data_IF_554253015347
#
_entry.id   IF_554253015347
#
_cell.length_a   1.000
_cell.length_b   1.000
_cell.length_c   1.000
_cell.angle_alpha   90.00
_cell.angle_beta   90.00
_cell.angle_gamma   90.00
#
_symmetry.space_group_name_H-M   'P 1'
#
loop_
_entity.id
_entity.type
_entity.pdbx_description
1 polymer ?
#
# COMPACT_ATOMS: atom_id res chain seq x y z
N UNK A 1 22.57 15.45 4.05
CA UNK A 1 21.87 14.42 3.95
C UNK A 1 21.33 13.61 4.02
N UNK A 2 20.60 12.69 4.85
CA UNK A 2 20.68 11.42 5.65
C UNK A 2 20.84 10.45 4.36
N UNK A 3 21.55 9.75 4.34
CA UNK A 3 22.29 8.38 3.33
C UNK A 3 21.57 7.10 3.97
N UNK A 4 20.68 6.71 3.96
CA UNK A 4 20.04 5.21 4.47
C UNK A 4 20.69 3.99 3.25
N UNK A 5 22.14 3.32 3.90
CA UNK A 5 22.23 2.69 2.85
C UNK A 5 21.48 0.74 3.54
N UNK A 6 21.35 -0.08 2.33
CA UNK A 6 21.38 -1.41 2.55
C UNK A 6 21.95 -1.88 1.89
N UNK A 7 22.69 -3.49 1.66
CA UNK A 7 23.82 -4.08 1.01
C UNK A 7 22.77 -5.47 0.51
N UNK A 8 23.49 -6.08 -0.66
CA UNK A 8 23.90 -7.65 -0.87
C UNK A 8 24.47 -8.77 -0.17
N UNK A 9 25.00 -8.14 1.31
CA UNK A 9 25.88 -8.67 1.97
C UNK A 9 25.07 -9.61 2.69
N UNK A 10 23.89 -9.64 2.57
CA UNK A 10 22.99 -10.76 3.14
C UNK A 10 21.06 -10.54 3.02
N UNK A 11 20.56 -12.07 2.86
CA UNK A 11 19.15 -11.88 2.27
C UNK A 11 18.35 -11.01 2.76
N UNK A 12 18.17 -10.71 4.33
CA UNK A 12 17.06 -9.97 4.40
C UNK A 12 17.21 -8.52 4.26
N UNK A 13 18.53 -8.03 3.76
CA UNK A 13 19.12 -6.21 3.26
C UNK A 13 18.80 -6.16 1.96
N UNK A 14 18.59 -7.44 1.34
CA UNK A 14 18.15 -7.36 -0.24
C UNK A 14 16.60 -7.28 0.10
N UNK A 15 15.67 -7.95 0.29
CA UNK A 15 14.28 -8.32 1.26
C UNK A 15 13.82 -6.92 0.88
N UNK A 16 14.95 -6.18 2.46
CA UNK A 16 14.12 -4.72 2.84
C UNK A 16 14.36 -3.61 1.24
N UNK A 17 15.65 -3.98 0.23
CA UNK A 17 15.28 -3.37 -0.81
C UNK A 17 14.34 -3.25 -1.92
N UNK A 18 14.21 -4.52 -2.09
CA UNK A 18 12.95 -5.20 -2.63
C UNK A 18 11.51 -4.91 -2.57
N UNK A 19 11.71 -4.31 -0.91
CA UNK A 19 10.06 -3.96 -0.15
C UNK A 19 10.19 -2.53 -0.58
N UNK A 20 11.27 -1.73 -0.77
CA UNK A 20 11.48 -0.55 -1.19
C UNK A 20 10.58 -0.04 -2.41
N UNK A 21 11.49 -0.80 -3.37
CA UNK A 21 10.74 -0.95 -4.67
C UNK A 21 9.54 -1.28 -5.09
N UNK A 22 8.80 -2.61 -4.21
CA UNK A 22 7.64 -2.54 -4.37
C UNK A 22 6.60 -1.74 -3.82
N UNK A 23 6.78 -0.95 -3.16
CA UNK A 23 5.98 0.01 -1.72
C UNK A 23 5.17 1.22 -2.53
N UNK A 24 4.70 1.66 -2.53
CA UNK A 24 3.99 2.76 -3.40
C UNK A 24 4.43 4.30 -2.36
N UNK A 25 5.05 5.27 -3.41
CA UNK A 25 5.61 6.79 -2.32
C UNK A 25 4.08 6.94 -0.95
N UNK A 26 5.07 7.70 -0.03
CA UNK A 26 4.36 7.57 1.35
C UNK A 26 4.08 6.33 2.48
N UNK A 27 4.33 5.42 1.59
CA UNK A 27 4.55 4.06 2.62
C UNK A 27 5.45 3.98 3.30
N UNK A 28 5.68 3.88 4.26
CA UNK A 28 6.85 3.80 5.68
C UNK A 28 6.64 2.24 6.12
N UNK A 29 8.58 2.12 5.43
CA UNK A 29 9.02 1.15 5.99
C UNK A 29 9.93 1.23 7.11
N UNK A 30 10.76 -0.10 7.71
CA UNK A 30 11.79 -0.59 8.99
C UNK A 30 13.21 -0.46 8.59
N UNK A 31 14.35 0.30 9.17
CA UNK A 31 15.57 0.21 9.02
C UNK A 31 15.72 -0.13 10.21
N UNK A 32 16.87 -0.84 10.34
CA UNK A 32 17.25 -1.54 11.46
C UNK A 32 18.64 -1.29 11.32
N UNK A 33 19.88 -0.85 12.40
CA UNK A 33 21.23 -0.59 12.65
C UNK A 33 21.52 -0.52 14.21
N UNK A 34 22.64 -1.63 14.02
CA UNK A 34 23.46 -1.60 15.28
C UNK A 34 24.21 -0.19 15.22
N UNK A 35 23.96 0.89 16.64
CA UNK A 35 24.59 1.89 17.02
C UNK A 35 25.91 2.05 15.68
N UNK A 36 26.78 0.70 16.03
CA UNK A 36 28.21 0.90 15.10
C UNK A 36 28.09 1.29 14.11
N UNK A 37 27.21 1.07 13.00
CA UNK A 37 26.85 1.09 11.77
C UNK A 37 26.46 2.64 11.06
N UNK A 38 26.42 3.59 12.05
CA UNK A 38 25.77 4.49 12.63
C UNK A 38 26.91 5.69 12.59
N UNK A 39 26.82 6.81 11.96
CA UNK A 39 27.76 7.72 11.83
C UNK A 39 27.39 8.98 12.06
N UNK A 40 26.30 9.20 13.21
CA UNK A 40 25.65 10.06 13.53
C UNK A 40 26.18 10.24 15.59
N UNK A 41 26.07 10.44 16.15
CA UNK A 41 25.97 10.74 17.56
C UNK A 41 24.96 10.39 18.14
N UNK A 42 24.23 10.41 19.31
CA UNK A 42 23.35 10.35 20.32
C UNK A 42 22.51 11.62 19.86
N UNK A 43 22.93 12.80 20.15
CA UNK A 43 22.30 13.90 19.69
C UNK A 43 21.40 13.92 18.27
N UNK A 44 22.66 13.34 17.34
CA UNK A 44 22.28 13.70 16.09
C UNK A 44 21.13 12.41 15.30
N UNK A 45 21.33 11.30 15.96
CA UNK A 45 20.25 10.18 16.12
C UNK A 45 18.82 10.65 16.46
N UNK A 46 18.68 11.27 17.46
CA UNK A 46 17.81 11.85 18.23
C UNK A 46 16.79 13.05 17.54
N UNK A 47 17.59 13.94 16.92
CA UNK A 47 17.10 15.08 15.33
C UNK A 47 16.82 15.16 14.40
N UNK A 48 17.17 13.02 13.85
CA UNK A 48 16.83 12.44 12.60
C UNK A 48 15.59 12.74 12.17
N UNK A 49 14.52 13.03 13.18
CA UNK A 49 13.03 13.07 13.11
C UNK A 49 12.43 14.29 12.01
N UNK A 50 11.96 13.88 11.05
CA UNK A 50 11.57 14.69 9.82
C UNK A 50 12.89 15.02 8.99
N UNK A 51 13.43 14.56 9.50
CA UNK A 51 14.83 14.63 8.40
C UNK A 51 14.32 14.00 6.78
N UNK A 52 14.97 14.27 5.73
CA UNK A 52 15.26 13.95 4.59
C UNK A 52 16.79 13.43 4.30
N UNK A 53 16.12 12.35 3.77
CA UNK A 53 16.66 11.46 3.12
C UNK A 53 17.37 10.44 1.55
N UNK A 54 18.47 9.66 1.55
CA UNK A 54 18.39 8.82 0.43
C UNK A 54 18.37 7.36 0.79
N UNK A 55 17.48 6.46 0.02
CA UNK A 55 17.97 5.24 0.09
C UNK A 55 18.90 4.71 -0.60
N UNK A 56 19.52 4.10 -0.63
CA UNK A 56 20.84 3.60 -1.14
C UNK A 56 20.82 1.99 -1.03
N UNK A 57 21.02 1.43 -2.38
CA UNK A 57 21.40 -0.35 -2.13
C UNK A 57 22.96 -0.02 -2.65
N UNK A 58 23.96 -0.50 -1.41
CA UNK A 58 25.17 -1.14 -1.95
C UNK A 58 25.66 -2.91 -2.69
N UNK A 59 25.66 -2.31 -3.57
CA UNK A 59 26.38 -3.93 -4.48
C UNK A 59 27.33 -4.70 -4.55
N UNK A 60 27.99 -5.48 -4.23
CA UNK A 60 29.26 -6.01 -4.36
C UNK A 60 29.76 -6.61 -3.39
N UNK A 61 28.59 -5.58 -2.13
CA UNK A 61 29.25 -6.41 -0.57
C UNK A 61 29.18 -7.73 0.40
N UNK A 62 29.44 -8.84 -0.67
CA UNK A 62 29.74 -10.20 -0.62
C UNK A 62 30.43 -10.15 0.65
N UNK A 63 29.91 -11.09 1.79
CA UNK A 63 30.88 -11.13 2.92
C UNK A 63 31.76 -12.59 3.08
N UNK A 64 31.78 -13.02 1.78
CA UNK A 64 32.30 -14.60 1.54
C UNK A 64 33.86 -13.61 0.92
N UNK A 65 33.95 -12.28 0.17
CA UNK A 65 35.00 -11.73 -0.38
C UNK A 65 35.75 -11.23 0.40
N UNK A 66 36.94 -10.63 1.15
CA UNK A 66 37.98 -9.98 1.87
C UNK A 66 37.14 -8.62 1.03
N UNK A 67 37.51 -7.77 2.06
CA UNK A 67 37.07 -6.28 2.28
C UNK A 67 37.74 -5.77 1.29
N UNK A 68 39.29 -5.57 1.19
CA UNK A 68 39.55 -4.84 0.29
C UNK A 68 39.92 -5.06 -1.33
N UNK A 69 39.31 -6.41 -1.64
CA UNK A 69 38.64 -6.85 -2.59
C UNK A 69 37.49 -7.07 -3.09
N UNK A 70 36.70 -6.33 -2.41
CA UNK A 70 35.01 -6.37 -2.32
C UNK A 70 35.31 -4.12 -3.46
N UNK A 71 34.39 -4.52 -4.70
CA UNK A 71 34.08 -3.65 -5.67
C UNK A 71 32.85 -3.22 -4.96
N UNK A 72 32.64 -2.49 -4.21
CA UNK A 72 31.30 -1.61 -3.33
C UNK A 72 31.22 -0.45 -4.02
N UNK A 73 29.57 -0.62 -5.24
CA UNK A 73 29.18 0.39 -5.28
C UNK A 73 27.89 0.72 -4.94
N UNK A 74 27.27 2.00 -5.07
CA UNK A 74 26.15 2.69 -4.56
C UNK A 74 25.09 3.24 -5.20
N UNK A 75 23.59 2.70 -5.35
CA UNK A 75 23.19 2.75 -6.57
C UNK A 75 22.12 3.21 -5.63
N UNK A 76 21.59 4.80 -5.58
CA UNK A 76 20.58 5.36 -5.22
C UNK A 76 19.09 4.74 -5.68
N UNK A 77 18.71 4.57 -4.62
CA UNK A 77 17.09 4.00 -4.86
C UNK A 77 15.69 5.28 -5.08
N UNK A 78 15.55 5.42 -3.72
CA UNK A 78 14.48 6.55 -3.38
C UNK A 78 14.65 7.56 -2.60
N UNK A 79 14.19 8.72 -2.43
CA UNK A 79 13.86 9.87 -1.60
C UNK A 79 13.10 9.43 -0.17
N UNK A 80 13.63 9.16 0.46
CA UNK A 80 13.00 9.25 1.93
C UNK A 80 12.69 10.01 3.15
N UNK A 81 11.86 9.98 4.13
CA UNK A 81 11.52 10.87 5.13
C UNK A 81 11.44 9.88 6.37
N UNK A 82 12.67 10.59 7.34
CA UNK A 82 12.46 10.17 8.72
C UNK A 82 11.12 10.74 9.57
N UNK A 83 10.20 9.34 9.71
CA UNK A 83 8.97 9.62 10.28
C UNK A 83 8.62 9.47 12.00
N UNK A 84 9.83 8.18 12.42
CA UNK A 84 9.94 8.14 13.58
C UNK A 84 11.09 7.61 13.53
N UNK A 85 11.99 7.67 14.54
CA UNK A 85 13.42 6.91 14.89
C UNK A 85 13.56 6.26 16.54
N UNK A 86 13.10 5.19 17.11
CA UNK A 86 13.66 5.03 18.29
C UNK A 86 14.69 3.78 18.09
N UNK A 87 15.40 4.06 19.83
CA UNK A 87 16.55 3.13 19.91
C UNK A 87 15.73 2.00 21.59
N UNK A 88 16.19 1.06 20.35
CA UNK A 88 15.43 -0.09 21.58
C UNK A 88 16.81 -0.68 22.44
N UNK A 89 16.20 -0.39 23.79
CA UNK A 89 17.29 -1.02 24.77
C UNK A 89 17.47 -2.32 24.93
N UNK A 90 16.27 -3.21 25.00
CA UNK A 90 16.84 -4.42 25.35
C UNK A 90 17.23 -5.07 23.65
N UNK A 91 17.78 -4.34 22.90
CA UNK A 91 18.42 -4.91 21.03
C UNK A 91 19.41 -3.89 20.61
N UNK A 92 20.11 -3.19 21.32
CA UNK A 92 20.98 -1.81 21.14
C UNK A 92 20.75 -1.13 19.77
N UNK A 93 19.37 -1.75 18.90
CA UNK A 93 19.39 -1.30 17.95
C UNK A 93 18.53 0.16 17.76
N UNK A 94 19.10 1.10 16.83
CA UNK A 94 18.25 1.95 16.36
C UNK A 94 17.22 1.53 15.07
N UNK A 95 16.30 1.90 15.50
CA UNK A 95 15.12 1.49 14.52
C UNK A 95 14.47 3.08 13.71
N UNK A 96 14.65 3.30 12.42
CA UNK A 96 14.15 4.30 11.50
C UNK A 96 12.80 3.95 10.62
N UNK A 97 11.67 4.24 10.85
CA UNK A 97 10.81 4.64 10.19
C UNK A 97 10.45 5.21 9.37
N UNK A 98 11.34 5.48 7.39
CA UNK A 98 11.10 6.20 6.54
C UNK A 98 10.17 6.07 5.92
N UNK A 99 9.44 7.06 5.94
CA UNK A 99 8.29 7.44 4.56
C UNK A 99 8.70 7.65 3.41
N UNK A 100 8.68 6.48 2.17
CA UNK A 100 8.61 6.42 1.07
C UNK A 100 8.71 7.90 0.02
N UNK A 101 9.38 8.72 -0.47
CA UNK A 101 9.02 9.60 -1.73
C UNK A 101 9.24 8.79 -3.27
N UNK A 102 10.19 9.78 -3.73
CA UNK A 102 9.96 9.86 -5.11
C UNK A 102 11.41 8.82 -5.80
N UNK A 103 11.15 8.20 -6.81
CA UNK A 103 12.72 7.09 -7.39
C UNK A 103 13.50 8.30 -8.02
N UNK A 104 14.82 7.91 -7.33
CA UNK A 104 15.59 9.08 -7.72
C UNK A 104 16.93 8.47 -7.98
N UNK A 105 17.87 9.33 -8.73
CA UNK A 105 19.52 8.86 -9.32
C UNK A 105 19.85 10.09 -8.98
N UNK A 106 21.12 9.85 -8.03
CA UNK A 106 21.88 10.74 -7.26
C UNK A 106 22.97 10.48 -6.75
N UNK A 107 24.33 11.21 -6.76
CA UNK A 107 26.06 10.93 -7.05
C UNK A 107 25.98 11.16 -5.07
N UNK A 108 27.10 10.57 -5.01
CA UNK A 108 27.71 10.63 -3.39
C UNK A 108 28.87 11.53 -3.56
N UNK A 109 29.01 12.48 -3.25
CA UNK A 109 30.21 13.42 -3.52
C UNK A 109 31.48 12.54 -3.11
N UNK A 110 32.46 12.50 -3.52
CA UNK A 110 34.12 11.77 -3.09
C UNK A 110 34.33 12.48 -1.30
N UNK A 111 33.20 11.77 -0.67
CA UNK A 111 33.63 11.53 0.85
C UNK A 111 34.71 10.72 1.49
N UNK A 112 34.80 11.00 2.37
CA UNK A 112 35.69 9.71 3.00
C UNK A 112 35.28 8.33 3.25
N UNK A 113 35.85 7.00 2.86
CA UNK A 113 35.19 5.61 2.71
C UNK A 113 34.33 4.98 4.09
N UNK A 114 35.32 6.05 4.70
CA UNK A 114 34.56 5.37 6.22
C UNK A 114 33.67 5.71 6.73
N UNK A 115 32.89 6.82 5.92
CA UNK A 115 31.24 7.36 6.10
C UNK A 115 30.63 6.17 5.56
N UNK A 116 30.63 5.40 4.49
CA UNK A 116 30.00 4.35 3.51
C UNK A 116 29.93 2.79 3.95
N UNK A 117 29.03 1.98 3.35
CA UNK A 117 29.52 0.73 3.55
C UNK A 117 30.68 0.14 2.90
N UNK A 118 31.31 -0.54 4.02
CA UNK A 118 30.81 -1.43 4.64
C UNK A 118 31.23 -1.14 6.53
N UNK A 119 31.56 0.11 6.58
CA UNK A 119 32.16 0.79 7.64
C UNK A 119 30.70 1.25 8.40
N UNK A 120 29.61 1.95 7.80
CA UNK A 120 28.79 3.20 7.92
C UNK A 120 27.52 1.98 7.01
N UNK A 121 26.51 2.26 7.78
CA UNK A 121 25.20 1.91 6.85
C UNK A 121 24.67 3.13 6.87
N UNK A 122 24.31 4.25 8.01
CA UNK A 122 23.73 5.42 8.14
C UNK A 122 25.08 6.89 8.23
N UNK A 123 24.91 7.46 7.61
CA UNK A 123 25.45 8.80 7.69
C UNK A 123 24.73 9.87 7.08
N UNK A 124 25.09 11.05 7.78
CA UNK A 124 24.81 12.79 6.89
C UNK A 124 26.27 12.70 5.94
N UNK A 125 25.73 12.72 4.52
CA UNK A 125 26.71 13.00 3.35
C UNK A 125 25.87 13.77 2.78
N UNK A 126 27.36 14.40 1.70
CA UNK A 126 26.49 15.01 0.35
C UNK A 126 26.80 14.73 -0.81
N UNK A 127 24.94 14.84 -1.16
CA UNK A 127 24.80 14.15 -1.93
C UNK A 127 24.32 15.24 -3.30
N UNK A 128 24.66 15.23 -4.53
CA UNK A 128 24.66 15.64 -4.88
C UNK A 128 23.65 14.78 -6.74
N UNK A 129 23.36 16.28 -7.68
CA UNK A 129 22.79 15.68 -8.78
C UNK A 129 21.49 15.02 -8.51
N UNK A 130 20.57 15.44 -7.40
CA UNK A 130 19.52 14.50 -7.26
C UNK A 130 18.37 14.43 -8.21
N UNK A 131 17.97 13.72 -9.26
CA UNK A 131 16.89 13.61 -10.65
C UNK A 131 16.23 12.52 -10.00
N UNK A 132 14.77 12.73 -10.37
CA UNK A 132 13.77 12.23 -10.02
C UNK A 132 13.91 10.89 -11.23
N UNK A 133 13.53 9.93 -11.30
CA UNK A 133 13.75 8.92 -12.11
C UNK A 133 12.38 7.63 -11.93
N UNK A 134 11.97 7.00 -13.22
CA UNK A 134 10.81 6.07 -13.31
C UNK A 134 11.19 5.07 -12.18
N UNK A 135 10.38 4.30 -12.04
CA UNK A 135 10.85 3.56 -11.07
C UNK A 135 11.24 2.42 -12.42
N UNK A 136 11.02 1.65 -12.77
CA UNK A 136 11.45 0.95 -14.31
C UNK A 136 13.25 1.26 -13.98
N UNK A 137 13.75 2.56 -14.45
CA UNK A 137 14.90 2.42 -14.41
C UNK A 137 15.84 2.33 -13.58
N UNK A 138 14.79 2.47 -12.72
CA UNK A 138 15.96 2.02 -10.85
C UNK A 138 15.85 0.33 -10.68
N UNK A 139 15.27 -0.31 -10.94
CA UNK A 139 15.10 -1.98 -11.12
C UNK A 139 16.10 -1.82 -12.24
N UNK A 140 16.60 -1.60 -13.18
CA UNK A 140 17.35 -1.57 -14.34
C UNK A 140 18.83 -1.51 -13.55
N UNK A 141 18.93 -1.08 -12.50
CA UNK A 141 20.38 -0.23 -12.03
C UNK A 141 20.74 -0.91 -11.09
N UNK A 142 19.59 -2.18 -10.74
CA UNK A 142 19.86 -3.10 -9.58
C UNK A 142 20.12 -4.51 -9.53
N UNK A 143 19.64 -4.90 -11.34
CA UNK A 143 18.50 -6.24 -11.15
C UNK A 143 19.42 -7.05 -11.51
N UNK A 144 20.92 -6.79 -11.51
CA UNK A 144 22.17 -7.83 -11.49
C UNK A 144 22.75 -8.40 -10.38
N UNK A 145 21.92 -7.59 -9.13
CA UNK A 145 21.69 -8.02 -7.78
C UNK A 145 20.87 -8.84 -6.97
N UNK A 146 19.85 -9.01 -8.46
CA UNK A 146 18.48 -9.52 -8.17
C UNK A 146 18.00 -10.22 -9.18
N UNK A 147 18.83 -11.47 -9.45
CA UNK A 147 18.53 -12.43 -10.33
C UNK A 147 17.40 -13.25 -10.35
N UNK A 148 16.88 -13.30 -11.65
CA UNK A 148 15.53 -14.22 -11.98
C UNK A 148 14.04 -13.78 -10.72
N UNK A 149 14.59 -12.16 -10.43
CA UNK A 149 13.46 -11.73 -9.73
C UNK A 149 12.35 -11.04 -10.46
N UNK A 150 10.97 -11.16 -10.26
CA UNK A 150 9.96 -9.99 -10.16
C UNK A 150 9.66 -9.23 -9.63
N UNK A 151 10.18 -7.75 -9.77
CA UNK A 151 9.72 -6.93 -9.32
C UNK A 151 8.09 -6.17 -9.60
N UNK A 152 7.79 -5.79 -8.31
CA UNK A 152 6.78 -5.37 -8.12
C UNK A 152 6.77 -3.41 -8.44
N UNK A 153 6.06 -2.95 -8.39
CA UNK A 153 5.45 -1.35 -8.22
C UNK A 153 3.86 -1.10 -7.65
N UNK A 154 3.23 -1.31 -6.32
CA UNK A 154 2.02 -1.33 -6.71
C UNK A 154 1.40 0.43 -5.91
N UNK A 155 0.23 0.32 -6.51
CA UNK A 155 -0.90 1.46 -6.26
C UNK A 155 -1.74 1.24 -6.28
N UNK A 156 -3.00 2.02 -5.20
CA UNK A 156 -4.84 1.40 -4.76
C UNK A 156 -5.42 2.61 -5.57
N UNK A 157 -6.21 2.82 -6.27
CA UNK A 157 -7.09 3.92 -6.76
C UNK A 157 -8.44 3.31 -6.43
N UNK A 158 -9.09 4.75 -6.11
CA UNK A 158 -10.59 4.70 -5.90
C UNK A 158 -11.37 4.38 -7.44
N UNK A 159 -12.49 4.64 -7.65
CA UNK A 159 -13.35 4.55 -8.24
C UNK A 159 -12.95 5.80 -9.23
N UNK A 160 -12.02 7.15 -8.77
CA UNK A 160 -12.38 8.52 -9.44
C UNK A 160 -10.89 8.22 -9.99
N UNK A 161 -10.10 7.15 -9.86
CA UNK A 161 -8.36 7.23 -10.54
C UNK A 161 -7.78 7.90 -9.55
N UNK A 162 -8.10 8.13 -8.20
CA UNK A 162 -7.34 8.88 -6.77
C UNK A 162 -6.35 7.71 -6.61
N UNK A 163 -5.20 7.88 -6.51
CA UNK A 163 -4.11 7.17 -5.98
C UNK A 163 -4.61 7.53 -4.39
N UNK A 164 -5.15 5.83 -3.72
CA UNK A 164 -5.12 6.08 -2.00
C UNK A 164 -3.45 5.87 -1.28
N UNK A 165 -3.18 6.94 -0.61
CA UNK A 165 -1.98 6.95 0.02
C UNK A 165 -2.03 6.16 1.40
N UNK A 166 -0.91 5.32 1.49
CA UNK A 166 -0.93 4.83 3.04
C UNK A 166 -0.80 5.65 4.72
N UNK A 167 -1.24 4.96 5.32
CA UNK A 167 -1.35 6.02 6.59
C UNK A 167 -0.30 5.05 7.09
N UNK A 168 0.50 6.06 7.99
CA UNK A 168 1.58 5.57 9.32
C UNK A 168 0.91 5.75 10.59
N UNK A 169 0.22 4.56 11.28
CA UNK A 169 0.43 4.74 12.69
C UNK A 169 1.48 4.76 13.31
N UNK A 170 1.60 5.72 14.05
CA UNK A 170 3.01 6.18 15.15
C UNK A 170 2.89 5.45 15.88
N UNK A 171 1.93 4.88 17.04
CA UNK A 171 2.00 3.94 18.12
C UNK A 171 2.07 2.55 17.99
N UNK A 172 1.30 1.85 16.89
CA UNK A 172 1.38 0.62 16.61
C UNK A 172 2.66 0.17 15.91
N UNK A 173 3.40 1.04 14.66
CA UNK A 173 4.03 1.50 13.84
C UNK A 173 3.80 0.53 12.24
N UNK A 174 2.83 0.94 12.38
CA UNK A 174 2.10 -0.14 10.91
C UNK A 174 1.74 0.82 10.10
N UNK A 175 2.16 0.78 8.79
CA UNK A 175 1.54 1.14 7.68
C UNK A 175 0.11 0.33 7.15
N UNK A 176 -1.10 1.20 6.93
CA UNK A 176 -2.23 0.72 6.36
C UNK A 176 -2.54 1.69 4.96
N UNK A 177 -3.67 1.09 4.43
CA UNK A 177 -4.62 1.90 3.63
C UNK A 177 -6.07 1.89 3.97
N UNK A 178 -6.88 2.83 3.86
CA UNK A 178 -8.11 2.95 4.22
C UNK A 178 -8.53 2.66 3.06
N UNK A 179 -9.77 1.98 3.87
CA UNK A 179 -10.79 1.49 2.26
C UNK A 179 -12.11 1.49 2.86
N UNK A 180 -13.56 1.60 2.28
CA UNK A 180 -14.53 2.08 2.51
C UNK A 180 -14.96 0.45 2.16
N UNK A 181 -15.97 -0.04 3.13
CA UNK A 181 -16.75 -1.02 2.86
C UNK A 181 -17.76 -1.26 1.54
N UNK A 182 -18.03 -2.11 1.22
CA UNK A 182 -19.10 -2.46 -0.38
C UNK A 182 -18.34 -1.50 -0.88
N UNK A 183 -17.46 -1.08 -1.26
CA UNK A 183 -16.63 -0.48 -2.36
C UNK A 183 -15.42 -0.82 -2.99
N UNK A 184 -15.13 -0.50 -4.34
CA UNK A 184 -14.42 -1.32 -5.79
C UNK A 184 -13.50 -0.96 -5.74
N UNK A 185 -12.27 -1.00 -5.77
CA UNK A 185 -11.12 -0.19 -6.09
C UNK A 185 -10.00 -1.40 -7.04
N UNK A 186 -9.26 -0.43 -7.66
CA UNK A 186 -8.16 -0.69 -8.56
C UNK A 186 -6.82 -1.17 -7.78
N UNK A 187 -6.38 -2.11 -7.78
CA UNK A 187 -4.91 -2.39 -7.44
C UNK A 187 -3.79 -2.46 -8.81
N UNK A 188 -3.09 -1.29 -8.81
CA UNK A 188 -2.44 -1.15 -10.36
C UNK A 188 -1.12 -1.73 -9.72
N UNK A 189 -0.51 -2.65 -10.51
CA UNK A 189 1.01 -3.35 -10.49
C UNK A 189 1.41 -3.12 -12.05
N UNK A 190 2.62 -2.47 -11.65
CA UNK A 190 3.55 -2.64 -12.97
C UNK A 190 4.72 -3.56 -12.64
N UNK A 191 5.10 -4.69 -13.56
CA UNK A 191 5.91 -5.78 -13.40
C UNK A 191 7.32 -5.35 -14.16
N UNK A 192 8.56 -5.96 -13.91
CA UNK A 192 9.60 -5.96 -14.53
C UNK A 192 10.08 -7.42 -13.52
N UNK A 193 9.96 -8.02 -14.97
CA UNK A 193 10.79 -9.59 -14.54
C UNK A 193 12.35 -9.53 -15.16
N UNK A 194 12.92 -9.80 -14.13
CA UNK A 194 14.51 -9.92 -14.40
C UNK A 194 14.79 -11.21 -15.32
N UNK A 195 13.83 -12.20 -14.74
CA UNK A 195 14.58 -13.67 -15.25
C UNK A 195 14.10 -13.76 -16.77
N UNK A 196 13.26 -13.00 -17.21
CA UNK A 196 12.72 -12.96 -18.92
C UNK A 196 13.68 -12.19 -19.68
N UNK A 197 14.30 -10.69 -19.11
CA UNK A 197 15.05 -10.51 -19.32
C UNK A 197 16.42 -10.85 -19.75
N UNK A 198 17.17 -12.23 -18.59
CA UNK A 198 17.99 -12.56 -19.06
C UNK A 198 18.38 -14.11 -19.47
N UNK A 199 17.05 -14.06 -20.17
CA UNK A 199 17.09 -15.71 -21.38
C UNK A 199 17.16 -15.76 -22.13
N UNK A 200 18.44 -16.75 -22.30
CA UNK A 200 18.93 -16.74 -24.05
C UNK A 200 18.20 -17.57 -24.84
N UNK A 201 18.13 -17.93 -25.71
CA UNK A 201 17.07 -18.76 -26.83
C UNK A 201 16.45 -19.91 -26.52
N UNK A 202 17.44 -20.54 -25.97
CA UNK A 202 18.15 -22.33 -25.34
C UNK A 202 17.14 -22.52 -24.24
N UNK A 203 16.60 -21.83 -23.30
CA UNK A 203 15.94 -21.93 -22.44
C UNK A 203 14.40 -21.91 -22.20
N UNK A 204 13.81 -22.93 -23.59
CA UNK A 204 12.06 -22.28 -23.79
C UNK A 204 11.12 -23.11 -22.83
N UNK A 205 11.48 -23.69 -22.06
CA UNK A 205 10.84 -24.44 -20.88
C UNK A 205 10.89 -24.22 -19.15
N UNK A 206 11.58 -23.36 -19.19
CA UNK A 206 12.04 -23.12 -17.56
C UNK A 206 11.21 -22.03 -17.04
N UNK A 207 10.55 -22.56 -15.90
CA UNK A 207 9.28 -21.70 -15.25
C UNK A 207 9.35 -20.77 -14.97
N UNK A 208 8.30 -20.23 -15.53
CA UNK A 208 7.31 -18.31 -15.52
C UNK A 208 7.66 -18.02 -13.97
N UNK A 209 7.21 -17.08 -13.47
CA UNK A 209 7.24 -16.31 -12.37
C UNK A 209 6.19 -16.15 -11.94
N UNK A 210 5.78 -16.41 -10.81
CA UNK A 210 4.31 -16.72 -10.64
C UNK A 210 4.00 -15.49 -9.33
N UNK A 211 2.45 -14.62 -9.83
CA UNK A 211 2.28 -13.45 -9.14
C UNK A 211 1.23 -14.27 -8.17
N UNK A 212 0.97 -14.60 -7.43
CA UNK A 212 -0.28 -14.98 -6.02
C UNK A 212 -0.59 -13.82 -5.23
N UNK A 213 -1.91 -13.59 -5.10
CA UNK A 213 -1.88 -12.22 -4.57
C UNK A 213 -2.90 -13.49 -3.17
N UNK A 214 -2.83 -13.11 -2.25
CA UNK A 214 -3.30 -13.85 -0.88
C UNK A 214 -4.48 -13.33 -0.16
N UNK A 215 -5.30 -12.82 0.34
CA UNK A 215 -6.10 -12.39 1.10
C UNK A 215 -6.46 -13.43 2.35
N UNK A 216 -5.59 -12.26 3.33
CA UNK A 216 -6.12 -13.28 5.01
C UNK A 216 -7.10 -13.09 5.20
N UNK A 217 -8.47 -12.52 4.75
CA UNK A 217 -9.72 -12.52 5.26
C UNK A 217 -10.70 -12.43 4.03
N UNK A 218 -12.12 -13.17 4.04
CA UNK A 218 -12.95 -13.14 3.63
C UNK A 218 -13.34 -11.56 3.21
N UNK A 219 -13.29 -10.29 3.54
CA UNK A 219 -14.20 -9.29 3.80
C UNK A 219 -12.92 -8.31 2.34
N UNK A 220 -12.17 -8.99 1.92
CA UNK A 220 -11.43 -8.80 0.62
C UNK A 220 -11.04 -9.29 -0.73
N UNK A 221 -11.34 -9.26 -1.32
CA UNK A 221 -11.70 -10.10 -2.66
C UNK A 221 -10.80 -9.31 -3.76
N UNK A 222 -9.83 -9.65 -4.77
CA UNK A 222 -8.90 -9.86 -5.43
C UNK A 222 -9.31 -10.25 -6.60
N UNK A 223 -9.43 -9.62 -7.69
CA UNK A 223 -10.18 -10.50 -8.81
C UNK A 223 -8.41 -10.78 -9.77
N UNK A 224 -8.11 -12.31 -9.45
CA UNK A 224 -6.80 -12.34 -10.00
C UNK A 224 -7.16 -13.82 -10.37
N UNK A 225 -6.66 -14.54 -11.18
CA UNK A 225 -6.97 -15.87 -11.42
C UNK A 225 -5.41 -16.41 -10.38
N UNK A 226 -5.54 -17.41 -9.58
CA UNK A 226 -5.14 -17.57 -8.71
C UNK A 226 -3.45 -17.34 -8.72
N UNK A 227 -3.16 -17.83 -9.57
CA UNK A 227 -1.89 -17.62 -10.00
C UNK A 227 -1.76 -17.04 -11.34
N UNK A 228 -1.50 -15.58 -11.17
CA UNK A 228 -0.51 -15.10 -12.72
C UNK A 228 0.59 -15.06 -13.19
N UNK A 229 0.95 -14.92 -13.89
CA UNK A 229 2.09 -15.61 -15.24
C UNK A 229 2.35 -14.56 -15.80
N UNK A 230 3.57 -13.51 -15.08
CA UNK A 230 3.86 -12.53 -16.48
C UNK A 230 4.19 -12.55 -17.56
N UNK A 231 4.14 -12.44 -19.02
CA UNK A 231 4.12 -12.95 -19.83
C UNK A 231 5.20 -11.65 -20.71
N UNK A 232 5.76 -10.77 -20.47
CA UNK A 232 6.22 -9.81 -20.49
C UNK A 232 7.75 -9.72 -19.38
N UNK A 233 8.90 -8.67 -20.20
CA UNK A 233 10.30 -7.96 -19.37
C UNK A 233 9.17 -7.19 -18.50
N UNK A 234 8.79 -6.33 -18.79
CA UNK A 234 8.13 -5.17 -18.34
C UNK A 234 6.46 -5.29 -18.53
N UNK A 235 5.58 -5.03 -17.44
CA UNK A 235 3.42 -5.21 -18.35
C UNK A 235 3.33 -4.10 -16.77
N UNK A 236 2.23 -3.64 -17.25
CA UNK A 236 1.45 -2.82 -16.24
C UNK A 236 -0.25 -3.67 -16.28
N UNK A 237 -0.26 -4.33 -14.81
CA UNK A 237 -1.73 -4.73 -14.75
C UNK A 237 -2.46 -4.09 -13.65
N UNK A 238 -3.84 -4.23 -13.90
CA UNK A 238 -5.13 -3.53 -13.44
C UNK A 238 -5.82 -4.80 -12.60
N UNK A 239 -5.80 -5.23 -11.55
CA UNK A 239 -6.41 -6.12 -10.50
C UNK A 239 -7.65 -5.11 -10.30
N UNK A 240 -9.15 -5.99 -9.85
CA UNK A 240 -10.10 -5.52 -8.95
C UNK A 240 -9.84 -6.00 -7.21
N UNK A 241 -10.31 -4.23 -6.63
CA UNK A 241 -10.32 -5.54 -5.34
C UNK A 241 -11.63 -4.93 -4.82
N UNK A 242 -12.25 -5.65 -4.48
CA UNK A 242 -13.61 -5.67 -4.01
C UNK A 242 -13.96 -5.70 -2.29
N UNK A 243 -13.98 -5.04 -1.37
CA UNK A 243 -14.63 -5.07 0.01
C UNK A 243 -16.02 -5.02 0.33
N UNK A 244 -16.15 -6.13 1.06
CA UNK A 244 -17.39 -6.63 1.77
C UNK A 244 -17.84 -5.95 2.67
N UNK A 245 -19.32 -6.16 3.22
CA UNK A 245 -19.97 -5.63 3.88
C UNK A 245 -19.43 -5.56 5.50
N UNK A 246 -19.53 -4.95 6.37
CA UNK A 246 -19.01 -5.33 7.54
C UNK A 246 -19.61 -5.26 8.62
N UNK A 247 -19.71 -5.95 9.61
CA UNK A 247 -20.81 -6.05 10.94
C UNK A 247 -19.50 -5.05 11.75
N UNK A 248 -18.98 -4.46 11.48
CA UNK A 248 -18.18 -3.99 12.61
C UNK A 248 -17.86 -2.43 12.44
N UNK A 249 -17.43 -1.59 13.21
CA UNK A 249 -17.37 0.06 12.44
C UNK A 249 -15.94 -0.09 11.42
N UNK A 250 -15.13 -1.26 11.76
CA UNK A 250 -13.68 -0.90 10.75
C UNK A 250 -12.92 -2.44 11.30
N UNK A 251 -12.12 -2.57 10.46
CA UNK A 251 -11.94 -4.14 9.98
C UNK A 251 -10.32 -4.10 9.42
N UNK A 252 -8.97 -4.51 10.11
CA UNK A 252 -7.68 -4.87 9.29
C UNK A 252 -7.79 -5.76 9.18
N UNK A 253 -7.43 -6.13 7.41
CA UNK A 253 -7.37 -7.24 6.79
C UNK A 253 -5.32 -7.13 5.83
N UNK A 254 -5.08 -7.63 5.33
CA UNK A 254 -3.55 -8.04 4.80
C UNK A 254 -4.16 -8.71 3.22
N UNK A 255 -3.37 -7.82 2.31
CA UNK A 255 -2.92 -8.75 0.54
C UNK A 255 -1.69 -9.12 0.78
N UNK A 256 -1.30 -10.58 0.93
CA UNK A 256 0.17 -10.93 1.04
C UNK A 256 0.54 -11.16 -0.30
N UNK A 257 1.71 -10.57 -1.34
CA UNK A 257 2.13 -10.48 -2.50
C UNK A 257 3.06 -12.04 -2.18
N UNK A 258 2.89 -13.48 -2.99
CA UNK A 258 3.73 -14.45 -2.92
C UNK A 258 4.23 -14.44 -4.30
N UNK A 259 5.76 -14.70 -4.39
CA UNK A 259 6.61 -14.56 -5.54
C UNK A 259 6.80 -15.94 -5.79
N UNK A 260 6.31 -16.91 -6.43
CA UNK A 260 6.42 -18.22 -6.58
C UNK A 260 7.73 -18.65 -7.59
N UNK A 261 9.22 -18.99 -7.40
CA UNK A 261 9.84 -18.95 -8.50
C UNK A 261 10.57 -20.22 -8.40
N UNK A 262 9.73 -21.30 -8.99
CA UNK A 262 10.53 -22.47 -9.02
C UNK A 262 11.91 -23.09 -9.04
N UNK A 263 12.49 -21.64 -9.17
CA UNK A 263 14.09 -21.34 -9.48
C UNK A 263 14.57 -20.77 -9.25
N UNK A 264 14.49 -20.28 -8.36
CA UNK A 264 14.90 -18.78 -7.11
C UNK A 264 14.59 -19.84 -5.68
N UNK A 265 16.41 -19.85 -5.20
CA UNK A 265 15.93 -19.59 -3.94
C UNK A 265 16.04 -18.94 -2.90
N UNK A 266 16.04 -17.80 -3.53
CA UNK A 266 15.26 -16.63 -2.65
C UNK A 266 13.66 -16.12 -3.17
N UNK A 267 12.80 -16.10 -2.27
CA UNK A 267 11.31 -15.43 -2.60
C UNK A 267 10.99 -14.47 -1.64
N UNK A 268 10.96 -13.33 -2.11
CA UNK A 268 10.76 -11.93 -1.73
C UNK A 268 9.25 -12.24 -1.31
N UNK A 269 8.61 -12.26 -0.49
CA UNK A 269 6.95 -12.08 -0.16
C UNK A 269 7.27 -10.79 0.59
N UNK A 270 5.80 -9.76 0.34
CA UNK A 270 5.78 -8.97 1.60
C UNK A 270 3.90 -8.99 1.23
N UNK A 271 3.67 -7.81 2.51
CA UNK A 271 2.05 -7.42 2.62
C UNK A 271 1.61 -5.90 2.63
N UNK A 272 0.66 -6.10 2.30
CA UNK A 272 0.34 -4.61 2.59
C UNK A 272 -1.30 -4.63 3.00
N UNK A 273 -0.91 -4.22 4.40
CA UNK A 273 -2.53 -3.61 5.15
C UNK A 273 -2.95 -2.94 4.73
N UNK A 274 -4.50 -3.33 4.98
CA UNK A 274 -5.79 -2.85 4.75
C UNK A 274 -6.66 -2.37 5.70
N UNK A 275 -7.17 -1.17 5.96
CA UNK A 275 -8.57 -1.20 7.03
C UNK A 275 -9.83 -0.74 6.05
N UNK A 276 -10.71 -1.54 6.50
CA UNK A 276 -11.81 -1.01 5.88
C UNK A 276 -12.69 -1.03 6.76
N UNK A 277 -13.78 0.59 6.40
CA UNK A 277 -14.19 0.89 6.86
C UNK A 277 -15.63 1.40 6.42
N UNK A 278 -16.38 0.67 7.71
CA UNK A 278 -18.01 1.11 7.57
C UNK A 278 -18.13 2.55 7.16
N UNK A 279 -18.84 2.73 5.88
CA UNK A 279 -19.80 3.71 5.40
C UNK A 279 -21.02 4.17 6.07
N UNK A 280 -21.21 4.96 7.09
CA UNK A 280 -22.13 5.56 7.60
C UNK A 280 -22.89 6.53 7.05
N UNK A 281 -23.17 6.60 5.62
CA UNK A 281 -24.09 7.19 5.26
C UNK A 281 -25.18 6.92 4.92
N UNK A 282 -25.02 5.40 4.34
CA UNK A 282 -25.80 4.53 4.41
C UNK A 282 -26.78 4.38 5.14
N UNK A 283 -25.97 3.91 6.53
CA UNK A 283 -26.61 3.85 7.88
C UNK A 283 -27.75 4.79 7.84
N UNK A 284 -27.38 6.08 8.00
CA UNK A 284 -28.53 7.50 7.96
C UNK A 284 -29.07 7.52 6.94
N UNK A 285 -29.08 7.38 5.64
CA UNK A 285 -30.00 7.65 4.54
C UNK A 285 -31.53 6.10 4.98
N UNK A 286 -30.78 4.88 5.40
CA UNK A 286 -31.81 4.01 5.81
C UNK A 286 -32.65 4.46 6.93
N UNK A 287 -31.94 5.43 7.68
CA UNK A 287 -32.57 5.53 8.94
C UNK A 287 -33.78 6.76 8.96
N UNK A 288 -32.95 7.43 7.77
CA UNK A 288 -34.25 8.73 7.39
C UNK A 288 -35.31 8.23 6.25
N UNK A 289 -35.04 6.93 4.89
CA UNK A 289 -36.19 6.69 4.85
C UNK A 289 -36.90 5.75 5.35
N UNK A 290 -36.94 5.36 6.53
CA UNK A 290 -37.44 4.55 7.12
C UNK A 290 -38.34 5.27 8.15
N UNK A 291 -37.86 6.71 8.67
CA UNK A 291 -39.00 7.23 9.25
C UNK A 291 -39.70 7.89 8.20
N UNK A 292 -39.36 8.33 6.88
CA UNK A 292 -40.17 8.85 6.29
C UNK A 292 -41.38 8.05 5.80
N UNK A 293 -41.33 6.68 5.76
CA UNK A 293 -41.92 5.60 5.53
C UNK A 293 -42.86 5.59 7.05
N UNK A 294 -42.17 5.60 8.22
CA UNK A 294 -43.28 5.41 9.53
C UNK A 294 -43.74 6.45 9.55
N UNK A 295 -43.51 8.11 9.00
CA UNK A 295 -44.48 9.16 9.31
C UNK A 295 -45.78 9.10 8.46
N UNK A 296 -45.40 8.54 6.86
CA UNK A 296 -46.18 8.19 6.69
C UNK A 296 -47.41 7.02 6.77
N UNK A 297 -47.23 6.06 7.03
CA UNK A 297 -47.75 5.32 7.67
C UNK A 297 -48.84 5.71 8.77
N UNK A 298 -48.02 6.50 9.50
CA UNK A 298 -48.37 6.80 10.49
C UNK A 298 -49.68 8.12 10.54
N UNK A 299 -49.51 9.08 9.55
CA UNK A 299 -50.36 10.18 9.06
C UNK A 299 -50.97 9.47 7.91
N UNK A 300 -51.47 8.16 7.66
CA UNK A 300 -52.30 7.63 6.60
C UNK A 300 -53.36 7.13 7.70
N UNK A 301 -53.24 6.21 8.95
CA UNK A 301 -53.52 5.74 10.54
C UNK A 301 -54.39 7.23 10.61
N UNK A 302 -53.75 7.91 10.99
CA UNK A 302 -54.45 9.14 11.94
C UNK A 302 -55.79 9.52 10.47
N UNK A 303 -55.54 9.85 9.62
CA UNK A 303 -56.21 10.43 8.38
C UNK A 303 -57.79 9.28 8.41
N UNK A 304 -57.35 8.20 8.59
CA UNK A 304 -58.18 7.17 8.73
C UNK A 304 -58.92 7.07 9.53
N UNK A 305 -58.64 7.20 10.69
CA UNK A 305 -59.52 6.87 11.95
C UNK A 305 -60.16 9.03 11.84
N UNK A 306 -59.72 9.57 11.14
CA UNK A 306 -60.86 11.43 11.35
C UNK A 306 -61.73 11.29 10.24
N UNK A 307 -61.55 10.70 9.09
CA UNK A 307 -62.04 11.01 7.87
C UNK A 307 -63.41 10.17 8.19
N UNK A 308 -64.71 11.09 7.87
CA UNK A 308 -65.91 10.89 7.92
C UNK A 308 -66.62 10.69 6.58
N UNK A 309 -67.90 10.05 6.10
CA UNK A 309 -67.92 9.93 4.95
C UNK A 309 -68.32 11.20 3.98
N UNK A 310 -68.76 11.88 4.76
CA UNK A 310 -69.24 13.52 4.59
C UNK A 310 -67.72 14.08 4.21
N UNK A 311 -66.72 13.82 4.45
CA UNK A 311 -65.59 15.07 4.18
C UNK A 311 -65.11 14.70 3.15
N UNK A 312 -65.62 13.55 2.04
CA UNK A 312 -64.70 13.04 1.05
C UNK A 312 -64.42 13.71 -0.03
N UNK A 313 -65.11 15.83 -0.35
CA UNK A 313 -64.76 16.15 -0.92
C UNK A 313 -63.78 17.59 -0.64
N UNK A 314 -63.62 17.07 0.61
CA UNK A 314 -62.49 18.02 1.29
C UNK A 314 -60.80 17.97 0.16
N UNK A 315 -60.98 19.05 -0.45
CA UNK A 315 -59.30 18.60 -1.49
C UNK A 315 -57.98 18.66 -0.77
N UNK A 316 -57.53 19.24 0.69
CA UNK A 316 -57.17 19.44 2.02
C UNK A 316 -56.51 17.62 2.04
N UNK A 317 -57.71 16.94 2.34
CA UNK A 317 -57.38 16.08 2.69
C UNK A 317 -57.20 14.79 1.59
N UNK A 318 -57.68 14.87 0.00
CA UNK A 318 -57.32 14.29 -1.04
C UNK A 318 -55.76 14.27 -1.11
N UNK A 319 -55.22 15.87 -0.76
CA UNK A 319 -53.63 16.14 -0.74
C UNK A 319 -52.59 15.55 0.42
N UNK A 320 -53.51 16.05 1.39
CA UNK A 320 -52.84 15.09 2.24
C UNK A 320 -52.70 13.51 2.52
N UNK A 321 -53.51 12.43 1.51
CA UNK A 321 -53.54 11.16 1.24
C UNK A 321 -52.59 11.05 0.12
N UNK A 322 -52.48 12.02 -0.90
CA UNK A 322 -51.72 12.16 -2.02
C UNK A 322 -49.92 12.31 -1.14
N UNK A 323 -49.47 12.50 -0.74
CA UNK A 323 -48.33 13.22 -0.12
C UNK A 323 -48.18 12.12 0.76
N UNK A 324 -49.03 11.37 1.61
CA UNK A 324 -48.98 10.43 2.42
C UNK A 324 -48.43 8.81 1.55
N UNK A 325 -49.21 9.24 0.32
CA UNK A 325 -49.07 7.89 -0.45
C UNK A 325 -47.33 8.19 -1.57
N UNK A 326 -47.18 9.23 -1.46
CA UNK A 326 -45.86 10.19 -2.35
C UNK A 326 -44.73 9.37 -1.08
N UNK A 327 -44.82 9.81 0.21
CA UNK A 327 -43.99 9.48 0.96
C UNK A 327 -43.88 8.40 1.22
N UNK A 328 -45.05 7.00 1.23
CA UNK A 328 -44.35 5.73 1.49
C UNK A 328 -43.78 4.83 0.31
N UNK A 329 -44.54 5.29 -0.79
CA UNK A 329 -43.84 4.94 -2.25
C UNK A 329 -42.45 5.10 -2.60
N UNK A 330 -42.25 6.34 -2.09
CA UNK A 330 -40.88 7.10 -2.29
C UNK A 330 -39.80 6.38 -1.44
N UNK A 331 -40.25 6.48 -0.25
CA UNK A 331 -39.58 5.75 1.01
C UNK A 331 -39.08 4.82 0.78
N UNK A 332 -40.28 3.36 0.36
CA UNK A 332 -39.80 2.46 0.17
C UNK A 332 -39.44 2.10 -1.33
N UNK A 333 -38.75 2.44 -2.26
CA UNK A 333 -38.52 2.17 -3.33
C UNK A 333 -37.15 2.65 -2.63
N UNK A 334 -36.75 3.64 -2.54
CA UNK A 334 -35.50 4.13 -1.75
C UNK A 334 -34.61 3.17 -1.01
N UNK A 335 -35.45 2.28 0.11
CA UNK A 335 -35.37 1.41 0.80
C UNK A 335 -34.95 0.06 0.08
N UNK A 336 -35.94 -0.10 -0.69
CA UNK A 336 -35.89 -1.58 -1.82
C UNK A 336 -33.95 -1.36 -2.81
N UNK A 337 -34.02 -0.14 -3.10
CA UNK A 337 -32.98 0.12 -4.06
C UNK A 337 -31.60 0.24 -3.04
N UNK A 338 -31.54 0.51 -1.70
CA UNK A 338 -30.57 0.41 -0.97
C UNK A 338 -30.32 -0.72 -0.39
N UNK A 339 -31.36 -1.57 -0.21
CA UNK A 339 -30.90 -2.67 0.28
C UNK A 339 -30.92 -4.24 -1.06
N UNK A 340 -31.83 -3.83 -1.74
CA UNK A 340 -31.80 -4.65 -2.59
C UNK A 340 -30.63 -4.89 -4.42
N UNK A 341 -29.39 -5.39 -3.84
CA UNK A 341 -28.24 -5.04 -4.38
C UNK A 341 -28.73 -5.80 -5.97
N UNK A 342 -28.86 -5.14 -7.38
CA UNK A 342 -28.67 -5.51 -8.33
C UNK A 342 -27.27 -4.60 -8.82
#
# INVERSE_FOLDING_TARGET
MLAFFSSDSRHLYKEDIFEVMSLPVGYVVHFRYDKQWINLDEKGIENTHNQEGIIFFSVNNHLAQAEEERQIEHKSIRKAKVVKCTTSDKTGLVHYYLQLGEFVECSIEKENPINKPPHKFLSDLNINDIKNKQWHERVSAIKSSFPNQLFLNISIENKKNETISPIFDSKDNNNYFTLSDESTYQLKISFFDVYEENKTSESKDADKVLLEIESNKNHIEVDINKKYAVGAVKDDQNFLITTQSLSVQSLFTSLKFLLNNNSSTEAYDFFIRVKIERVYYKTLLFGFYSLLVASGVSLMTYLARTISIKDINNWILSLLILITFICVTFGAQMLYKAFNKK
#
